data_IF_050450055261
#
_entry.id   IF_050450055261
#
_cell.length_a   1.000
_cell.length_b   1.000
_cell.length_c   1.000
_cell.angle_alpha   90.00
_cell.angle_beta   90.00
_cell.angle_gamma   90.00
#
_symmetry.space_group_name_H-M   'P 1'
#
loop_
_entity.id
_entity.type
_entity.pdbx_description
1 polymer ?
#
# COMPACT_ATOMS: atom_id res chain seq x y z
N UNK A 1 -7.99 -15.18 -18.41
CA UNK A 1 -9.10 -16.10 -17.93
C UNK A 1 -9.78 -15.75 -16.22
N UNK A 2 -10.63 -15.03 -15.86
CA UNK A 2 -11.09 -15.07 -14.49
C UNK A 2 -11.57 -16.50 -14.13
N UNK A 3 -10.89 -16.30 -13.14
CA UNK A 3 -11.46 -18.04 -12.31
C UNK A 3 -12.48 -17.56 -11.19
N UNK A 4 -13.08 -18.46 -10.47
CA UNK A 4 -14.09 -18.59 -9.71
C UNK A 4 -15.35 -17.83 -9.96
N UNK A 5 -15.64 -17.29 -10.78
CA UNK A 5 -16.86 -16.81 -11.46
C UNK A 5 -17.55 -16.66 -10.91
N UNK A 6 -18.30 -17.63 -10.28
CA UNK A 6 -19.55 -18.05 -9.34
C UNK A 6 -19.42 -17.14 -8.03
N UNK A 7 -17.60 -17.08 -7.52
CA UNK A 7 -17.80 -16.30 -6.57
C UNK A 7 -17.28 -15.01 -6.56
N UNK A 8 -16.75 -14.74 -7.42
CA UNK A 8 -16.19 -13.54 -7.63
C UNK A 8 -16.94 -11.86 -8.99
N UNK A 9 -18.16 -13.07 -9.76
CA UNK A 9 -18.66 -12.28 -10.47
C UNK A 9 -18.15 -12.60 -11.33
N UNK A 10 -18.66 -11.42 -12.83
CA UNK A 10 -18.42 -11.84 -14.18
C UNK A 10 -17.38 -10.34 -14.57
N UNK A 11 -17.39 -9.77 -13.84
CA UNK A 11 -16.83 -8.39 -13.47
C UNK A 11 -16.40 -8.18 -12.29
N UNK A 12 -15.23 -7.58 -12.00
CA UNK A 12 -14.06 -6.87 -10.64
C UNK A 12 -14.11 -5.51 -10.95
N UNK A 13 -15.10 -4.37 -10.09
CA UNK A 13 -14.20 -3.49 -10.74
C UNK A 13 -12.71 -3.14 -10.48
N UNK A 14 -11.70 -2.30 -11.13
CA UNK A 14 -10.71 -2.06 -10.75
C UNK A 14 -10.33 -1.44 -9.71
N UNK A 15 -9.62 -1.64 -9.21
CA UNK A 15 -8.87 -0.99 -8.17
C UNK A 15 -7.87 -0.21 -7.82
N UNK A 16 -7.47 -0.22 -9.23
CA UNK A 16 -5.93 0.13 -9.88
C UNK A 16 -5.95 1.85 -9.60
N UNK A 17 -7.06 2.71 -9.83
CA UNK A 17 -7.42 3.58 -10.06
C UNK A 17 -8.68 3.74 -9.14
N UNK A 18 -8.81 4.51 -8.28
CA UNK A 18 -9.83 4.93 -7.13
C UNK A 18 -10.14 6.60 -7.08
N UNK A 19 -11.25 7.27 -8.09
CA UNK A 19 -11.19 8.48 -7.98
C UNK A 19 -12.08 8.73 -6.90
N UNK A 20 -12.55 9.99 -5.89
CA UNK A 20 -13.16 10.43 -5.06
C UNK A 20 -14.48 11.53 -6.22
N UNK A 21 -15.18 11.78 -5.13
CA UNK A 21 -16.22 13.10 -6.52
C UNK A 21 -15.25 13.92 -6.95
N UNK A 22 -14.51 14.54 -6.07
CA UNK A 22 -13.99 15.92 -5.96
C UNK A 22 -12.50 15.56 -6.71
N UNK A 23 -12.20 14.41 -7.49
CA UNK A 23 -11.12 14.24 -8.11
C UNK A 23 -9.47 13.78 -7.20
N UNK A 24 -10.14 13.77 -6.18
CA UNK A 24 -9.18 13.03 -4.84
C UNK A 24 -8.94 11.82 -4.82
N UNK A 25 -7.35 11.49 -5.36
CA UNK A 25 -6.83 10.18 -5.68
C UNK A 25 -6.85 8.92 -4.19
N UNK A 26 -7.48 7.63 -4.47
CA UNK A 26 -7.61 7.17 -2.77
C UNK A 26 -5.81 6.19 -3.60
N UNK A 27 -5.55 5.83 -1.97
CA UNK A 27 -4.58 4.24 -2.07
C UNK A 27 -2.86 5.24 -2.89
N UNK A 28 -2.95 6.91 -2.80
CA UNK A 28 -1.30 6.93 -2.70
C UNK A 28 -0.57 7.21 -1.67
N UNK A 29 0.36 6.74 -1.83
CA UNK A 29 1.66 6.50 -0.81
C UNK A 29 2.29 7.69 -0.76
N UNK A 30 2.31 8.37 0.04
CA UNK A 30 2.89 9.90 0.55
C UNK A 30 4.17 9.85 1.62
N UNK A 31 5.15 9.73 0.87
CA UNK A 31 6.62 9.68 1.54
C UNK A 31 7.14 10.77 1.76
N UNK A 32 8.17 11.14 2.70
CA UNK A 32 9.31 12.26 3.03
C UNK A 32 10.41 11.82 3.09
N UNK A 33 11.10 12.11 2.00
CA UNK A 33 12.84 12.18 2.32
C UNK A 33 13.40 13.34 2.39
N UNK A 34 14.32 13.27 3.57
CA UNK A 34 15.30 14.92 4.06
C UNK A 34 15.56 14.40 5.19
N UNK A 35 16.95 14.97 5.35
CA UNK A 35 16.81 15.48 7.08
C UNK A 35 17.10 14.30 8.20
N UNK A 36 17.38 13.85 8.51
CA UNK A 36 17.10 13.10 9.94
C UNK A 36 16.12 12.92 10.36
N UNK A 37 15.21 12.38 9.78
CA UNK A 37 13.45 11.73 10.09
C UNK A 37 13.83 11.09 11.17
N UNK A 38 13.11 11.53 12.29
CA UNK A 38 13.03 11.06 13.32
C UNK A 38 13.50 9.15 13.68
N UNK A 39 14.55 8.65 14.66
CA UNK A 39 15.40 7.81 14.82
C UNK A 39 13.82 6.62 15.09
N UNK A 40 12.86 7.40 15.68
CA UNK A 40 12.07 6.29 16.42
C UNK A 40 11.37 5.86 15.26
N UNK A 41 11.79 4.39 15.34
CA UNK A 41 11.08 3.21 14.50
C UNK A 41 9.86 2.81 15.26
N UNK A 42 8.83 2.85 14.93
CA UNK A 42 7.67 2.01 15.56
C UNK A 42 7.79 0.52 15.52
N UNK A 43 7.33 0.10 16.99
CA UNK A 43 7.95 -0.87 17.01
C UNK A 43 7.19 -2.27 15.83
N UNK A 44 8.01 -3.15 15.52
CA UNK A 44 7.68 -4.12 14.80
C UNK A 44 5.82 -5.22 15.20
N UNK A 45 4.98 -4.53 14.40
CA UNK A 45 3.79 -4.59 14.62
C UNK A 45 2.92 -5.83 14.42
N UNK A 46 2.16 -6.51 14.27
CA UNK A 46 1.20 -7.44 13.16
C UNK A 46 0.48 -6.78 12.03
N UNK A 47 0.48 -6.97 10.91
CA UNK A 47 -0.30 -6.41 10.11
C UNK A 47 -1.08 -7.36 9.15
N UNK A 48 -2.44 -7.34 9.34
CA UNK A 48 -3.44 -7.99 8.64
C UNK A 48 -3.57 -7.76 7.29
N UNK A 49 -3.43 -8.65 6.29
CA UNK A 49 -3.73 -8.62 5.15
C UNK A 49 -5.02 -9.79 4.64
N UNK A 50 -5.76 -9.28 4.06
CA UNK A 50 -7.42 -10.27 4.12
C UNK A 50 -7.71 -10.56 2.67
N UNK A 51 -7.60 -11.96 2.06
CA UNK A 51 -8.55 -11.65 0.94
C UNK A 51 -10.13 -11.98 1.24
N UNK A 52 -10.89 -10.73 0.62
CA UNK A 52 -12.37 -11.29 0.91
C UNK A 52 -12.50 -10.29 -0.39
N UNK A 53 -14.28 -11.08 -0.59
CA UNK A 53 -14.89 -10.30 -1.74
C UNK A 53 -13.54 -10.35 -3.17
N UNK A 54 -13.31 -11.17 -3.15
CA UNK A 54 -11.79 -11.52 -4.38
C UNK A 54 -11.16 -10.35 -4.28
N UNK A 55 -10.60 -9.36 -3.07
CA UNK A 55 -9.86 -8.54 -3.08
C UNK A 55 -8.85 -9.08 -2.22
N UNK A 56 -7.43 -8.32 -1.82
CA UNK A 56 -6.49 -7.86 -0.96
C UNK A 56 -7.15 -6.75 0.06
N UNK A 57 -7.41 -6.72 1.35
CA UNK A 57 -7.83 -5.96 2.00
C UNK A 57 -6.38 -5.64 3.41
N UNK A 58 -6.30 -4.28 3.93
CA UNK A 58 -6.33 -2.78 3.02
C UNK A 58 -5.43 -3.44 1.75
N UNK A 59 -5.39 -2.49 0.99
CA UNK A 59 -4.86 -1.98 -0.42
C UNK A 59 -3.41 -1.86 -0.70
N UNK A 60 -3.29 -0.87 0.73
CA UNK A 60 -1.58 -0.23 0.76
C UNK A 60 -1.15 -0.21 2.43
N UNK A 61 -0.17 -1.22 2.91
CA UNK A 61 0.01 -0.67 3.79
C UNK A 61 1.38 -0.18 4.27
N UNK A 62 1.78 0.48 5.44
CA UNK A 62 3.12 0.89 5.86
C UNK A 62 3.41 0.81 7.05
N UNK A 63 4.47 -0.57 7.18
CA UNK A 63 4.66 -0.85 8.12
C UNK A 63 6.31 -1.02 8.44
N UNK A 64 7.19 -0.79 9.55
CA UNK A 64 8.63 -1.63 10.06
C UNK A 64 9.07 -2.37 9.17
N UNK A 65 10.55 -2.67 9.15
CA UNK A 65 11.03 -4.38 9.56
C UNK A 65 10.60 -5.29 10.35
N UNK A 66 10.82 -5.90 9.79
CA UNK A 66 10.51 -6.84 11.32
C UNK A 66 9.04 -7.19 11.81
N UNK A 67 8.01 -6.63 10.89
CA UNK A 67 6.47 -6.72 10.96
C UNK A 67 6.40 -7.92 10.72
N UNK A 68 5.31 -8.82 11.82
CA UNK A 68 4.65 -10.09 11.12
C UNK A 68 3.03 -9.74 10.28
N UNK A 69 3.35 -10.23 9.04
CA UNK A 69 2.12 -10.04 7.81
C UNK A 69 1.16 -11.43 8.30
N UNK A 70 -0.09 -11.35 9.04
CA UNK A 70 -0.88 -12.27 8.94
C UNK A 70 -1.74 -11.82 7.52
N UNK A 71 -1.51 -13.16 6.61
CA UNK A 71 -2.51 -13.47 5.56
C UNK A 71 -3.77 -13.94 5.93
N UNK A 72 -4.40 -14.14 5.82
CA UNK A 72 -6.18 -14.54 5.78
C UNK A 72 -6.71 -14.71 4.56
N UNK A 73 -7.27 -15.80 4.46
CA UNK A 73 -8.36 -16.03 3.79
C UNK A 73 -10.03 -16.04 3.82
N UNK A 74 -10.30 -14.73 3.58
CA UNK A 74 -12.07 -14.97 4.59
C UNK A 74 -12.76 -15.35 3.21
N UNK A 75 -12.53 -15.72 1.83
CA UNK A 75 -13.30 -15.99 0.81
C UNK A 75 -13.23 -17.42 0.68
N UNK A 76 -13.92 -18.36 0.73
CA UNK A 76 -14.26 -19.75 0.03
C UNK A 76 -13.74 -20.26 -0.91
N UNK A 77 -12.92 -19.57 -1.39
CA UNK A 77 -12.24 -20.08 -2.72
C UNK A 77 -10.26 -19.83 -2.92
N UNK A 78 -9.94 -20.35 -3.70
CA UNK A 78 -8.56 -20.44 -3.60
C UNK A 78 -7.80 -18.93 -3.91
N UNK A 79 -6.77 -18.57 -2.68
CA UNK A 79 -6.14 -17.43 -3.26
C UNK A 79 -4.44 -17.84 -3.16
N UNK A 80 -3.66 -16.98 -3.57
CA UNK A 80 -2.27 -16.85 -3.44
C UNK A 80 -2.07 -15.59 -2.91
N UNK A 81 -0.83 -15.44 -1.76
CA UNK A 81 -0.20 -14.06 -1.67
C UNK A 81 1.13 -14.41 -2.50
N UNK A 82 1.35 -13.71 -3.32
CA UNK A 82 2.94 -13.49 -4.32
C UNK A 82 3.29 -12.20 -3.70
N UNK A 83 4.71 -11.98 -3.03
CA UNK A 83 5.31 -11.06 -2.66
C UNK A 83 6.45 -10.93 -3.24
N UNK A 84 6.81 -9.80 -4.05
CA UNK A 84 8.05 -9.22 -4.47
C UNK A 84 8.13 -7.66 -3.87
N UNK A 85 9.75 -7.41 -3.97
CA UNK A 85 10.42 -6.15 -4.01
C UNK A 85 10.60 -6.37 -5.58
N UNK A 86 10.57 -5.28 -6.36
CA UNK A 86 11.41 -5.15 -7.72
C UNK A 86 10.79 -6.37 -8.73
N UNK A 87 12.13 -7.12 -8.77
CA UNK A 87 11.02 -8.36 -9.62
C UNK A 87 11.66 -9.98 -8.82
N UNK A 88 12.16 -9.75 -7.61
CA UNK A 88 12.14 -10.67 -6.97
C UNK A 88 11.45 -10.92 -5.92
N UNK A 89 10.99 -12.46 -5.79
CA UNK A 89 9.95 -13.12 -4.86
C UNK A 89 10.56 -13.25 -3.42
N UNK A 90 9.94 -12.51 -2.44
CA UNK A 90 9.74 -12.69 -1.34
C UNK A 90 9.68 -13.51 -0.72
N UNK A 91 8.20 -14.37 -1.07
CA UNK A 91 7.54 -15.50 -0.59
C UNK A 91 6.43 -15.71 -1.25
N UNK A 92 5.98 -16.90 -1.39
CA UNK A 92 4.89 -17.58 -2.03
C UNK A 92 3.46 -17.70 -1.50
N UNK A 93 2.61 -17.93 -0.69
CA UNK A 93 1.91 -17.97 0.11
C UNK A 93 0.36 -18.67 -1.01
N UNK A 94 0.10 -20.09 -0.74
CA UNK A 94 -1.33 -20.77 -1.02
C UNK A 94 -2.04 -20.61 0.11
N UNK A 95 -3.49 -19.96 0.03
CA UNK A 95 -4.19 -20.11 0.97
C UNK A 95 -5.84 -20.51 0.40
N UNK A 96 -5.84 -21.87 0.20
CA UNK A 96 -6.70 -23.09 -0.59
C UNK A 96 -7.96 -22.79 0.81
N UNK A 97 -7.72 -22.92 2.15
CA UNK A 97 -8.49 -23.38 2.92
C UNK A 97 -9.83 -22.19 3.37
N UNK A 98 -11.10 -21.94 3.63
CA UNK A 98 -11.50 -21.42 3.63
C UNK A 98 -11.24 -20.49 5.35
N UNK A 99 -11.04 -19.26 5.80
CA UNK A 99 -10.95 -18.82 7.15
C UNK A 99 -9.17 -19.16 7.11
N UNK A 100 -8.51 -19.54 7.09
CA UNK A 100 -6.93 -19.51 6.87
C UNK A 100 -6.12 -19.01 7.22
N UNK A 101 -5.28 -18.77 8.39
CA UNK A 101 -4.53 -17.85 8.33
C UNK A 101 -2.85 -18.20 8.27
N UNK A 102 -2.54 -17.59 7.51
CA UNK A 102 -0.89 -17.83 7.13
C UNK A 102 0.33 -16.61 7.67
N UNK A 103 1.10 -16.91 7.87
CA UNK A 103 2.27 -15.76 8.44
C UNK A 103 3.24 -15.27 7.26
N UNK A 104 3.87 -14.50 7.43
CA UNK A 104 5.30 -13.93 6.35
C UNK A 104 6.08 -13.09 7.35
N UNK A 105 6.77 -12.86 7.33
CA UNK A 105 7.82 -11.54 8.14
C UNK A 105 8.08 -10.70 6.66
N UNK A 106 7.94 -9.50 7.07
CA UNK A 106 8.20 -8.12 6.07
C UNK A 106 9.79 -7.74 6.79
N UNK A 107 10.81 -7.92 6.70
CA UNK A 107 12.14 -6.96 6.89
C UNK A 107 12.87 -6.73 6.26
N UNK A 108 12.49 -6.92 4.92
CA UNK A 108 13.40 -6.10 3.46
C UNK A 108 12.80 -4.81 3.28
N UNK A 109 13.33 -3.68 3.76
CA UNK A 109 13.21 -2.60 3.59
C UNK A 109 12.66 -1.88 1.82
N UNK A 110 11.62 -1.40 1.45
CA UNK A 110 11.51 -1.13 0.42
C UNK A 110 9.84 -1.06 0.25
N UNK A 111 9.16 -0.98 -0.95
CA UNK A 111 7.99 -1.42 -1.91
C UNK A 111 7.63 -2.87 -2.37
N UNK A 112 6.96 -3.45 -1.35
CA UNK A 112 6.31 -5.01 -1.51
C UNK A 112 4.90 -4.79 -2.26
N UNK A 113 5.43 -5.40 -3.37
CA UNK A 113 3.92 -5.71 -4.43
C UNK A 113 3.26 -6.83 -4.04
N UNK A 114 2.62 -7.30 -3.86
CA UNK A 114 1.54 -7.95 -3.68
C UNK A 114 0.16 -8.71 -4.21
N UNK A 115 0.63 -9.88 -5.29
CA UNK A 115 -0.52 -10.55 -6.52
C UNK A 115 -1.09 -11.54 -5.77
N UNK A 116 -2.25 -11.81 -6.92
CA UNK A 116 -2.52 -13.12 -6.39
C UNK A 116 -2.48 -14.16 -8.06
N UNK A 117 -2.07 -15.21 -8.12
CA UNK A 117 -1.71 -15.98 -9.13
C UNK A 117 -2.48 -16.78 -9.60
N UNK A 118 -3.47 -16.99 -9.10
CA UNK A 118 -4.77 -18.16 -9.13
C UNK A 118 -5.66 -17.47 -10.46
N UNK A 119 -5.22 -16.99 -11.15
CA UNK A 119 -6.37 -16.20 -12.05
C UNK A 119 -7.25 -15.09 -11.74
N UNK A 120 -6.65 -14.34 -10.59
CA UNK A 120 -6.92 -13.23 -10.06
C UNK A 120 -6.54 -11.85 -10.32
N UNK A 121 -6.14 -11.69 -10.98
CA UNK A 121 -5.10 -10.89 -12.17
C UNK A 121 -5.60 -9.35 -11.69
N UNK A 122 -6.36 -8.98 -10.93
CA UNK A 122 -6.82 -7.89 -10.39
C UNK A 122 -6.46 -7.78 -9.17
N UNK A 123 -6.36 -8.57 -8.69
CA UNK A 123 -5.64 -8.93 -6.56
C UNK A 123 -4.11 -8.11 -6.71
N UNK A 124 -4.05 -6.98 -6.45
CA UNK A 124 -3.20 -6.47 -6.14
C UNK A 124 -3.40 -5.51 -5.10
N UNK A 125 -2.00 -5.68 -4.02
CA UNK A 125 -1.56 -4.68 -2.42
C UNK A 125 -0.78 -4.24 -2.70
N UNK A 126 -0.35 -3.24 -1.78
CA UNK A 126 1.06 -2.95 -2.00
C UNK A 126 1.68 -2.40 0.29
N UNK A 127 3.01 -3.23 0.24
CA UNK A 127 3.69 -2.75 1.45
C UNK A 127 4.68 -2.08 1.55
N UNK A 128 4.28 -0.83 2.06
CA UNK A 128 5.80 0.04 2.62
C UNK A 128 6.92 -0.41 3.22
N UNK A 129 7.55 -0.85 3.24
CA UNK A 129 8.75 -1.46 4.34
C UNK A 129 9.73 -0.36 4.50
N UNK A 130 9.27 0.59 5.85
CA UNK A 130 10.25 1.71 5.46
C UNK A 130 10.37 1.74 7.61
N UNK A 131 11.92 2.57 7.89
CA UNK A 131 12.04 2.37 9.75
C UNK A 131 11.89 3.59 9.97
N UNK A 132 11.46 4.47 9.35
CA UNK A 132 10.92 5.65 9.95
C UNK A 132 9.54 6.05 10.05
N UNK A 133 9.01 6.45 10.49
CA UNK A 133 7.56 7.30 10.58
C UNK A 133 6.64 8.10 9.79
N UNK A 134 7.56 8.76 8.65
CA UNK A 134 7.41 9.80 7.49
C UNK A 134 6.85 8.97 6.50
N UNK A 135 5.57 8.12 6.42
CA UNK A 135 4.96 8.13 5.30
C UNK A 135 3.47 7.78 5.77
N UNK A 136 2.53 8.08 5.03
CA UNK A 136 1.09 7.67 5.28
C UNK A 136 0.30 6.95 3.94
N UNK A 137 -1.06 6.97 3.84
CA UNK A 137 -1.85 6.40 2.56
C UNK A 137 -2.65 7.44 2.51
N UNK A 138 -3.51 7.91 1.05
CA UNK A 138 -4.21 9.35 0.70
C UNK A 138 -5.80 7.72 1.05
N UNK A 139 -6.39 8.81 1.58
CA UNK A 139 -7.75 8.57 1.70
C UNK A 139 -9.17 8.27 0.91
N UNK A 140 -10.12 7.94 0.90
CA UNK A 140 -11.01 7.88 -0.79
C UNK A 140 -11.09 8.79 -0.99
N UNK A 141 -11.27 10.24 -0.73
CA UNK A 141 -10.95 11.63 -1.11
C UNK A 141 -9.51 12.20 -1.38
N UNK A 142 -8.96 11.27 -1.26
CA UNK A 142 -7.66 11.88 -1.40
C UNK A 142 -7.02 12.25 -0.83
N UNK A 143 -7.18 12.62 0.37
CA UNK A 143 -6.83 13.79 1.33
C UNK A 143 -5.73 12.42 2.45
N UNK A 144 -5.16 13.12 2.76
CA UNK A 144 -3.62 12.75 3.47
C UNK A 144 -3.23 13.55 4.77
N UNK A 145 -3.29 12.94 5.68
CA UNK A 145 -2.52 13.46 7.08
C UNK A 145 -1.23 12.72 7.49
N UNK A 146 -0.17 13.29 8.24
CA UNK A 146 1.20 12.78 8.38
C UNK A 146 1.92 13.95 9.58
N UNK A 147 1.78 13.04 10.44
CA UNK A 147 2.18 14.20 11.80
C UNK A 147 3.42 13.33 12.42
N UNK A 148 3.83 14.30 13.41
CA UNK A 148 5.04 14.02 13.94
C UNK A 148 6.59 14.11 13.11
N UNK A 149 6.48 14.87 12.05
CA UNK A 149 7.15 15.70 11.08
C UNK A 149 8.57 16.38 11.66
N UNK A 150 9.93 16.69 12.08
CA UNK A 150 10.30 17.24 12.34
C UNK A 150 10.54 18.48 11.77
N UNK A 151 10.93 19.72 12.16
CA UNK A 151 10.88 20.93 11.47
C UNK A 151 12.37 20.65 10.59
N UNK A 152 12.30 21.09 9.28
CA UNK A 152 13.45 21.08 8.05
C UNK A 152 12.54 21.15 6.08
N UNK A 153 13.40 21.02 6.04
CA UNK A 153 13.36 20.77 4.17
C UNK A 153 13.44 19.47 3.79
N UNK A 154 12.29 18.87 3.24
CA UNK A 154 11.87 17.33 2.88
C UNK A 154 11.25 17.37 1.25
N UNK A 155 11.98 16.18 0.92
CA UNK A 155 11.28 16.07 -0.39
C UNK A 155 9.77 15.40 -0.17
N UNK A 156 8.93 15.39 -0.60
CA UNK A 156 7.79 14.73 -0.27
C UNK A 156 7.01 13.94 -2.00
N UNK A 157 7.54 12.58 -1.75
CA UNK A 157 7.33 11.89 -3.24
C UNK A 157 5.43 11.12 -2.60
N UNK A 158 4.78 11.42 -3.85
CA UNK A 158 3.64 10.85 -3.69
C UNK A 158 3.55 9.70 -4.74
N UNK A 159 3.83 8.38 -4.15
CA UNK A 159 3.54 7.64 -5.66
C UNK A 159 2.08 6.38 -5.49
N UNK A 160 1.59 6.17 -6.68
CA UNK A 160 0.48 5.35 -7.20
C UNK A 160 1.18 4.57 -8.46
N UNK A 161 0.39 3.11 -7.97
CA UNK A 161 0.44 2.35 -8.88
C UNK A 161 0.27 2.36 -10.22
N UNK A 162 -0.74 3.42 -10.36
CA UNK A 162 -1.15 3.87 -11.73
C UNK A 162 -0.60 5.02 -12.78
N UNK A 163 -0.16 5.79 -11.70
CA UNK A 163 -0.43 7.36 -11.94
C UNK A 163 1.35 7.52 -11.55
N UNK A 164 1.94 6.65 -11.27
CA UNK A 164 3.41 6.62 -11.08
C UNK A 164 3.91 7.89 -9.78
N UNK A 165 4.99 8.47 -9.69
CA UNK A 165 5.43 9.07 -9.00
C UNK A 165 5.32 10.62 -9.23
N UNK A 166 4.76 11.74 -8.13
CA UNK A 166 5.07 13.03 -8.10
C UNK A 166 5.40 13.50 -6.86
N UNK A 167 6.82 14.44 -7.07
CA UNK A 167 7.49 14.93 -5.83
C UNK A 167 7.54 16.58 -5.67
N UNK A 168 7.83 17.00 -4.85
CA UNK A 168 7.47 18.08 -4.41
C UNK A 168 8.71 18.54 -3.37
N UNK A 169 9.11 20.05 -2.90
CA UNK A 169 9.69 19.80 -1.42
C UNK A 169 8.94 20.38 -0.56
N UNK A 170 8.94 20.47 0.30
CA UNK A 170 8.28 20.99 1.50
C UNK A 170 8.61 21.16 2.72
N UNK A 171 8.61 22.63 3.11
CA UNK A 171 9.13 23.16 4.33
C UNK A 171 8.37 22.72 5.67
N UNK A 172 8.92 21.97 6.57
CA UNK A 172 8.16 22.01 8.34
C UNK A 172 8.05 22.92 8.92
N UNK A 173 7.95 23.60 9.39
CA UNK A 173 8.36 24.58 10.99
C UNK A 173 7.76 24.47 12.24
N UNK A 174 8.50 24.27 13.66
CA UNK A 174 7.63 24.11 14.33
C UNK A 174 6.63 24.50 14.79
N UNK A 175 5.21 23.90 15.03
CA UNK A 175 4.14 24.22 15.31
C UNK A 175 2.74 25.02 14.28
N UNK A 176 3.53 24.72 12.82
CA UNK A 176 2.78 25.29 12.44
C UNK A 176 2.39 23.94 11.17
N UNK A 177 1.08 23.63 10.32
CA UNK A 177 0.87 23.00 10.05
C UNK A 177 1.57 23.05 8.05
N UNK A 178 1.93 22.24 7.49
CA UNK A 178 2.22 22.54 6.08
C UNK A 178 0.93 22.32 5.22
N UNK A 179 0.66 22.93 4.29
CA UNK A 179 -0.82 22.23 3.52
C UNK A 179 0.09 22.63 1.88
N UNK A 180 -0.18 21.11 1.43
CA UNK A 180 0.04 21.50 -0.19
C UNK A 180 -0.75 20.17 -0.86
N UNK A 181 -0.67 20.65 -2.05
CA UNK A 181 -2.19 19.59 -3.03
C UNK A 181 -0.68 18.95 -3.67
N UNK A 182 -0.53 18.23 -4.54
CA UNK A 182 0.06 17.37 -5.70
C UNK A 182 -0.65 16.79 -6.90
N UNK A 183 -1.00 17.15 -7.65
CA UNK A 183 -1.84 16.90 -9.13
C UNK A 183 -0.81 15.64 -10.02
N UNK A 184 -1.72 14.76 -9.92
CA UNK A 184 -1.18 13.25 -11.08
C UNK A 184 -1.64 14.33 -12.84
N UNK A 185 -0.59 14.60 -13.20
CA UNK A 185 -1.14 15.17 -14.76
C UNK A 185 -1.92 13.97 -15.82
N UNK A 186 -2.65 14.57 -16.63
CA UNK A 186 -2.95 13.25 -17.32
C UNK A 186 -1.74 12.57 -17.75
N UNK A 187 -1.71 10.90 -18.33
CA UNK A 187 -1.19 10.46 -18.74
C UNK A 187 -0.74 11.05 -19.70
N UNK A 188 1.19 11.17 -20.09
CA UNK A 188 1.36 11.51 -21.20
C UNK A 188 0.51 10.14 -22.27
N UNK A 189 -0.07 10.88 -23.03
CA UNK A 189 -0.39 9.45 -24.83
C UNK A 189 0.86 8.47 -25.12
#
# INVERSE_FOLDING_TARGET
MFKHREFCGERMPSERLRVGADRGVADVLITLEGASASRDVPPARTAVLDNRGCRFIPRIHVVPPGTRLEVRNSDPILHTVHAYIGTETLFHLALPIFRQRVWATLDRPGLVRLECDVGHTWMRAYVLVRADGLATVTGPDGAFHLTGVPPGTFRLRAWHETLGSRETSVTVTTGRPSVLTLLYGAPSD
#
